data_IF_456136873987
#
_entry.id   IF_456136873987
#
_cell.length_a   1.000
_cell.length_b   1.000
_cell.length_c   1.000
_cell.angle_alpha   90.00
_cell.angle_beta   90.00
_cell.angle_gamma   90.00
#
_symmetry.space_group_name_H-M   'P 1'
#
loop_
_entity.id
_entity.type
_entity.pdbx_description
1 polymer ?
#
# COMPACT_ATOMS: atom_id res chain seq x y z
N UNK A 1 -3.38 14.63 -4.13
CA UNK A 1 -4.09 13.76 -4.07
C UNK A 1 -3.78 12.80 -3.52
N UNK A 2 -4.16 12.32 -1.89
CA UNK A 2 -4.17 11.61 -0.86
C UNK A 2 -5.15 10.11 -1.39
N UNK A 3 -4.28 8.85 -1.60
CA UNK A 3 -5.57 8.00 -1.52
C UNK A 3 -5.03 6.72 -0.97
N UNK A 4 -5.61 5.88 -0.66
CA UNK A 4 -5.03 4.63 0.37
C UNK A 4 -4.23 3.84 -0.72
N UNK A 5 -3.65 2.91 0.06
CA UNK A 5 -2.85 1.49 -0.97
C UNK A 5 -3.55 1.16 -1.57
N UNK A 6 -4.90 0.51 -1.25
CA UNK A 6 -5.65 -0.35 -2.21
C UNK A 6 -5.87 0.71 -3.76
N UNK A 7 -6.36 2.01 -3.35
CA UNK A 7 -6.91 2.67 -4.03
C UNK A 7 -5.57 2.84 -5.34
N UNK A 8 -4.47 3.43 -4.46
CA UNK A 8 -3.04 3.61 -5.39
C UNK A 8 -2.93 2.63 -6.54
N UNK A 9 -3.18 1.19 -5.73
CA UNK A 9 -3.07 -0.29 -6.14
C UNK A 9 -4.13 -0.40 -7.53
N UNK A 10 -5.00 -0.01 -7.59
CA UNK A 10 -5.96 -0.03 -7.81
C UNK A 10 -5.58 1.30 -9.32
N UNK A 11 -5.36 2.22 -8.86
CA UNK A 11 -4.99 3.20 -10.39
C UNK A 11 -3.98 2.43 -10.95
N UNK A 12 -3.49 1.90 -10.42
CA UNK A 12 -2.12 1.37 -11.25
C UNK A 12 -2.39 0.24 -11.92
N UNK A 13 -3.89 -0.58 -11.74
CA UNK A 13 -3.83 -1.77 -12.59
C UNK A 13 -3.07 -2.91 -11.64
N UNK A 14 -2.27 -2.56 -10.63
CA UNK A 14 -1.77 -3.96 -10.01
C UNK A 14 -3.01 -5.29 -9.47
N UNK A 15 -2.49 -6.31 -9.02
CA UNK A 15 -3.18 -6.91 -8.26
C UNK A 15 -2.51 -7.07 -6.94
N UNK A 16 -3.64 -7.86 -6.20
CA UNK A 16 -2.50 -7.67 -4.61
C UNK A 16 -1.36 -8.84 -4.24
N UNK A 17 -1.75 -9.98 -5.62
CA UNK A 17 -0.14 -10.92 -5.49
C UNK A 17 0.98 -10.21 -6.25
N UNK A 18 0.92 -9.02 -7.25
CA UNK A 18 1.75 -8.33 -7.68
C UNK A 18 2.46 -7.35 -6.68
N UNK A 19 1.23 -6.64 -5.82
CA UNK A 19 2.10 -5.83 -4.81
C UNK A 19 3.01 -6.48 -3.93
N UNK A 20 2.45 -7.74 -3.61
CA UNK A 20 3.32 -8.44 -2.44
C UNK A 20 4.23 -9.01 -2.82
N UNK A 21 4.52 -10.19 -4.31
CA UNK A 21 5.54 -10.07 -4.70
C UNK A 21 6.83 -9.14 -5.17
N UNK A 22 6.46 -7.58 -5.15
CA UNK A 22 7.08 -6.73 -5.55
C UNK A 22 7.84 -6.32 -4.15
N UNK A 23 6.92 -6.14 -2.81
CA UNK A 23 7.26 -6.25 -1.76
C UNK A 23 8.35 -7.40 -0.92
N UNK A 24 8.22 -8.67 -1.70
CA UNK A 24 8.79 -9.38 -1.12
C UNK A 24 8.24 -10.19 0.04
N UNK A 25 6.86 -10.32 -0.05
CA UNK A 25 5.94 -10.47 0.95
C UNK A 25 5.14 -11.47 0.84
N UNK A 26 4.39 -12.13 1.62
CA UNK A 26 3.42 -12.99 1.45
C UNK A 26 2.17 -12.34 1.45
N UNK A 27 1.29 -12.33 0.23
CA UNK A 27 0.22 -12.25 -0.46
C UNK A 27 -0.98 -11.76 0.99
N UNK A 28 -0.92 -13.05 1.70
CA UNK A 28 -1.54 -12.86 2.86
C UNK A 28 -1.38 -11.46 4.08
N UNK A 29 -0.31 -11.49 3.98
CA UNK A 29 0.29 -10.03 4.30
C UNK A 29 0.53 -8.45 4.11
N UNK A 30 0.41 -8.67 2.95
CA UNK A 30 0.17 -7.73 1.81
C UNK A 30 -1.84 -7.48 2.15
N UNK A 31 -2.69 -8.98 1.85
CA UNK A 31 -3.98 -8.17 2.02
C UNK A 31 -4.36 -7.80 3.58
N UNK A 32 -3.68 -7.81 4.65
CA UNK A 32 -3.84 -7.44 6.35
C UNK A 32 -3.63 -5.85 6.39
N UNK A 33 -2.26 -5.42 5.20
CA UNK A 33 -1.66 -4.17 5.28
C UNK A 33 -2.99 -3.34 4.63
N UNK A 34 -3.86 -3.84 3.77
CA UNK A 34 -4.74 -3.10 2.82
C UNK A 34 -5.89 -2.77 3.84
N UNK A 35 -6.35 -4.06 4.73
CA UNK A 35 -7.38 -3.79 5.67
C UNK A 35 -6.92 -2.76 6.59
N UNK A 36 -5.70 -2.69 7.36
CA UNK A 36 -4.90 -1.90 8.18
C UNK A 36 -3.97 -1.39 8.24
N UNK A 37 -3.90 -0.50 6.89
CA UNK A 37 -2.50 0.49 6.81
C UNK A 37 -2.06 0.76 7.89
N UNK A 38 -2.57 1.20 9.14
CA UNK A 38 -1.48 1.89 10.32
C UNK A 38 -0.78 0.54 10.87
N UNK A 39 -0.39 -0.39 10.47
CA UNK A 39 0.41 -1.06 10.77
C UNK A 39 1.70 -1.03 10.02
N UNK A 40 1.37 -0.89 8.54
CA UNK A 40 2.63 -1.14 7.98
C UNK A 40 3.74 -0.01 8.37
N UNK A 41 4.89 -0.91 8.47
CA UNK A 41 6.21 -0.30 9.18
C UNK A 41 6.29 1.04 8.24
N UNK A 42 7.45 2.11 8.71
CA UNK A 42 7.43 2.64 7.95
C UNK A 42 8.77 2.68 6.53
N UNK A 43 9.69 1.61 6.90
CA UNK A 43 10.33 1.19 5.62
C UNK A 43 9.52 0.64 4.61
N UNK A 44 8.61 -0.10 5.18
CA UNK A 44 7.40 -0.54 4.05
C UNK A 44 7.00 0.16 3.70
N UNK A 45 6.20 1.38 4.22
CA UNK A 45 5.71 2.15 3.72
C UNK A 45 6.28 3.21 2.29
N UNK A 46 7.70 3.24 2.93
CA UNK A 46 8.56 3.92 1.66
C UNK A 46 8.73 2.87 0.31
N UNK A 47 8.73 1.51 0.80
CA UNK A 47 8.95 0.81 -0.55
C UNK A 47 7.56 0.84 -1.34
N UNK A 48 6.51 0.76 -0.72
CA UNK A 48 4.68 0.80 -1.36
C UNK A 48 5.06 2.35 -1.80
N UNK A 49 5.38 3.27 -1.69
CA UNK A 49 5.60 4.58 -2.63
C UNK A 49 6.28 4.56 -3.72
N UNK A 50 7.49 4.12 -3.66
CA UNK A 50 8.44 3.57 -4.39
C UNK A 50 7.92 2.87 -5.24
N UNK A 51 7.13 1.65 -5.37
CA UNK A 51 6.52 0.43 -6.20
C UNK A 51 5.36 1.54 -6.78
N UNK A 52 4.19 2.29 -6.11
CA UNK A 52 3.49 2.92 -6.63
C UNK A 52 3.79 4.09 -7.15
N UNK A 53 4.95 4.62 -7.00
CA UNK A 53 5.66 5.91 -8.12
C UNK A 53 5.20 7.00 -7.77
N UNK A 54 4.85 7.23 -6.71
CA UNK A 54 4.17 8.31 -5.75
C UNK A 54 5.46 8.69 -4.37
N UNK A 55 4.65 9.89 -4.00
CA UNK A 55 5.42 10.33 -2.64
C UNK A 55 4.61 9.60 -1.36
N UNK A 56 4.99 9.30 -0.16
CA UNK A 56 4.38 9.04 0.67
C UNK A 56 3.51 9.61 1.27
N UNK A 57 3.39 11.62 1.10
CA UNK A 57 2.36 12.24 1.11
C UNK A 57 1.35 12.15 0.40
N UNK A 58 1.17 11.51 -0.67
CA UNK A 58 -0.09 10.59 -1.55
C UNK A 58 -0.31 9.48 -1.17
N UNK A 59 -0.18 9.17 0.16
CA UNK A 59 -0.76 7.56 0.59
C UNK A 59 -1.45 7.75 2.15
N UNK A 60 -2.78 7.75 1.86
CA UNK A 60 -3.25 7.25 3.46
C UNK A 60 -3.40 5.81 4.20
N UNK A 61 -2.15 6.15 5.10
CA UNK A 61 -1.84 5.13 5.87
C UNK A 61 -2.77 5.05 6.66
N UNK A 62 -4.05 5.63 7.40
CA UNK A 62 -4.68 5.68 8.44
C UNK A 62 -6.00 5.00 8.11
N UNK A 63 -6.77 4.43 8.52
CA UNK A 63 -8.01 3.41 8.46
C UNK A 63 -9.26 4.60 8.69
N UNK A 64 -9.07 5.67 8.89
CA UNK A 64 -9.87 6.67 8.29
C UNK A 64 -10.97 7.06 9.25
N UNK A 65 -11.28 7.29 8.72
CA UNK A 65 -12.30 7.69 9.19
C UNK A 65 -13.07 8.56 9.04
N UNK A 66 -13.27 8.48 9.43
CA UNK A 66 -14.27 8.60 8.99
C UNK A 66 -14.75 9.01 9.34
#
# INVERSE_FOLDING_TARGET
>A
MALTIRQWRRAKELTQEQMASKLNIHVNTYQNWEEAPEKISIGKAVEIANILGVSLDDIVFSKGEQ
#
